data_IF_878947085007
#
_entry.id   IF_878947085007
#
_cell.length_a   1.000
_cell.length_b   1.000
_cell.length_c   1.000
_cell.angle_alpha   90.00
_cell.angle_beta   90.00
_cell.angle_gamma   90.00
#
_symmetry.space_group_name_H-M   'P 1'
#
loop_
_entity.id
_entity.type
_entity.pdbx_description
1 polymer ?
#
# COMPACT_ATOMS: atom_id res chain seq x y z
N UNK A 1 -40.74 53.87 19.05
CA UNK A 1 -39.94 53.84 20.20
C UNK A 1 -38.17 53.66 19.91
N UNK A 2 -37.67 54.16 19.36
CA UNK A 2 -36.63 55.30 20.11
C UNK A 2 -35.97 54.48 21.51
N UNK A 3 -34.64 54.38 21.55
CA UNK A 3 -33.47 55.05 21.27
C UNK A 3 -32.55 53.94 22.00
N UNK A 4 -31.34 54.14 21.25
CA UNK A 4 -29.84 54.76 21.17
C UNK A 4 -29.26 54.22 22.60
N UNK A 5 -27.82 54.31 22.25
CA UNK A 5 -26.46 54.57 22.80
C UNK A 5 -26.11 53.69 23.64
N UNK A 6 -23.81 52.96 23.28
CA UNK A 6 -23.22 53.17 24.05
C UNK A 6 -22.94 53.83 25.18
N UNK A 7 -22.26 53.93 25.73
CA UNK A 7 -20.75 53.81 25.73
C UNK A 7 -20.05 53.58 27.05
N UNK A 8 -18.98 52.94 26.50
CA UNK A 8 -17.43 53.26 27.54
C UNK A 8 -17.90 53.93 29.05
N UNK A 9 -16.69 53.42 30.15
CA UNK A 9 -15.85 54.08 30.98
C UNK A 9 -15.30 53.62 32.02
N UNK A 10 -13.82 53.45 32.11
CA UNK A 10 -13.04 53.71 33.33
C UNK A 10 -13.57 52.98 34.85
N UNK A 11 -12.46 52.79 35.20
CA UNK A 11 -12.05 52.20 36.82
C UNK A 11 -11.21 50.79 36.94
N UNK A 12 -9.83 50.97 36.94
CA UNK A 12 -8.96 52.23 37.63
C UNK A 12 -8.91 51.59 38.85
N UNK A 13 -7.71 50.82 39.69
CA UNK A 13 -7.08 51.03 41.09
C UNK A 13 -5.53 50.30 40.27
N UNK A 14 -4.80 51.49 41.04
CA UNK A 14 -3.38 51.60 40.92
C UNK A 14 -3.18 50.62 42.26
N UNK A 15 -1.57 49.69 42.25
CA UNK A 15 -0.50 49.73 42.76
C UNK A 15 0.19 48.68 42.60
N UNK A 16 1.47 48.74 41.66
CA UNK A 16 2.62 49.40 41.75
C UNK A 16 3.34 48.53 43.54
N UNK A 17 4.45 48.09 42.96
CA UNK A 17 5.49 48.52 42.39
C UNK A 17 6.73 47.49 43.42
N UNK A 18 7.86 47.14 42.66
CA UNK A 18 9.37 46.71 42.84
C UNK A 18 9.70 45.92 44.24
N UNK A 19 10.27 44.82 44.11
CA UNK A 19 11.96 45.36 43.30
C UNK A 19 13.35 44.42 43.69
N UNK A 20 13.71 44.19 42.62
CA UNK A 20 15.67 43.57 42.83
C UNK A 20 15.77 42.20 43.15
N UNK A 21 17.02 41.36 43.11
CA UNK A 21 17.84 41.43 42.09
C UNK A 21 19.18 40.68 42.46
N UNK A 22 19.99 40.00 41.67
CA UNK A 22 21.38 39.12 41.85
C UNK A 22 21.07 37.74 42.37
N UNK A 23 21.66 36.69 41.57
CA UNK A 23 22.10 36.09 41.29
C UNK A 23 23.81 35.97 42.47
N UNK A 24 24.29 35.79 43.03
CA UNK A 24 25.69 34.59 42.54
C UNK A 24 25.89 33.21 43.58
N UNK A 25 26.95 32.32 43.13
CA UNK A 25 27.95 31.91 43.87
C UNK A 25 28.37 30.78 44.31
N UNK A 26 29.16 30.10 43.62
CA UNK A 26 29.53 28.76 43.90
C UNK A 26 30.38 28.52 45.28
N UNK A 27 30.75 27.75 46.20
CA UNK A 27 31.84 26.76 46.77
C UNK A 27 32.84 26.40 46.45
N UNK A 28 33.64 26.07 45.95
CA UNK A 28 35.22 25.32 46.36
C UNK A 28 36.14 25.09 47.78
N UNK A 29 36.05 24.81 48.59
CA UNK A 29 37.78 24.07 48.10
C UNK A 29 38.02 22.89 49.20
N UNK A 30 38.48 21.93 49.31
CA UNK A 30 39.59 20.87 49.84
C UNK A 30 39.27 20.42 51.71
N UNK A 31 39.75 18.81 51.32
CA UNK A 31 40.58 18.28 51.99
C UNK A 31 41.07 16.78 51.69
N UNK A 32 41.89 16.33 51.87
CA UNK A 32 42.87 15.71 51.22
C UNK A 32 43.66 15.21 52.39
N UNK A 33 44.18 13.80 52.67
CA UNK A 33 45.42 13.09 52.92
C UNK A 33 45.47 11.61 51.72
N UNK A 34 46.27 11.55 51.61
CA UNK A 34 47.17 10.57 50.69
C UNK A 34 46.52 9.38 51.62
N UNK A 35 46.63 8.02 51.25
CA UNK A 35 47.82 7.05 51.26
C UNK A 35 47.20 5.75 50.34
N UNK A 36 48.11 5.41 49.18
CA UNK A 36 48.11 4.61 48.58
C UNK A 36 48.40 2.96 49.21
N UNK A 37 47.72 1.93 48.72
CA UNK A 37 48.60 0.86 48.21
C UNK A 37 48.11 -0.36 46.69
N UNK A 38 49.04 -0.23 45.64
CA UNK A 38 49.35 -1.23 45.59
C UNK A 38 48.01 -2.08 44.29
N UNK A 39 48.50 -1.49 43.27
CA UNK A 39 48.15 -2.26 42.02
C UNK A 39 47.86 -3.64 41.97
N UNK A 40 47.26 -4.73 41.93
CA UNK A 40 46.72 -6.14 41.21
C UNK A 40 46.09 -5.76 40.02
N UNK A 41 47.01 -6.24 39.54
CA UNK A 41 46.66 -6.56 37.93
C UNK A 41 45.86 -7.75 38.00
N UNK A 42 44.34 -7.22 37.77
CA UNK A 42 43.59 -8.85 37.98
C UNK A 42 42.98 -8.54 36.13
N UNK A 43 43.61 -9.52 36.21
CA UNK A 43 43.62 -10.55 34.68
C UNK A 43 42.56 -9.68 33.50
N UNK A 44 42.36 -9.80 32.03
CA UNK A 44 41.90 -9.89 31.47
C UNK A 44 40.87 -10.66 31.70
N UNK A 45 39.44 -10.45 31.56
CA UNK A 45 38.24 -11.49 31.50
C UNK A 45 38.25 -11.57 29.68
N UNK A 46 38.21 -12.83 29.53
CA UNK A 46 37.44 -13.66 28.32
C UNK A 46 36.63 -12.46 27.60
N UNK A 47 37.12 -12.28 26.45
CA UNK A 47 35.70 -11.32 25.63
C UNK A 47 35.22 -13.25 25.29
N UNK A 48 33.79 -12.81 25.63
CA UNK A 48 32.69 -13.87 25.50
C UNK A 48 32.68 -13.75 23.94
N UNK A 49 33.67 -14.73 23.44
CA UNK A 49 33.08 -14.85 21.83
C UNK A 49 31.50 -14.82 21.76
N UNK A 50 30.77 -13.68 20.47
CA UNK A 50 29.77 -13.54 20.26
C UNK A 50 28.97 -14.79 19.87
N UNK A 51 28.03 -15.21 20.51
CA UNK A 51 27.28 -16.80 20.12
C UNK A 51 26.87 -16.46 18.47
N UNK A 52 27.12 -17.35 17.98
CA UNK A 52 26.73 -17.23 16.59
C UNK A 52 25.70 -16.50 15.82
N UNK A 53 24.85 -16.81 16.94
CA UNK A 53 23.47 -16.19 16.02
C UNK A 53 23.47 -15.06 16.74
N UNK A 54 24.38 -14.01 16.95
CA UNK A 54 24.40 -12.47 16.79
C UNK A 54 25.35 -12.06 15.87
N UNK A 55 25.93 -13.10 14.95
CA UNK A 55 26.95 -12.95 14.22
C UNK A 55 25.99 -12.76 12.50
N UNK A 56 24.93 -12.95 12.57
CA UNK A 56 23.94 -13.02 11.22
C UNK A 56 23.74 -11.83 10.55
N UNK A 57 24.14 -11.86 9.54
CA UNK A 57 24.13 -9.86 8.50
C UNK A 57 22.66 -10.03 8.29
N UNK A 58 21.99 -9.37 8.74
CA UNK A 58 20.73 -8.86 8.19
C UNK A 58 20.46 -7.65 7.63
N UNK A 59 21.64 -7.09 7.48
CA UNK A 59 21.86 -5.57 6.51
C UNK A 59 20.85 -5.35 5.09
N UNK A 60 19.69 -4.58 5.39
CA UNK A 60 18.73 -4.84 4.18
C UNK A 60 19.29 -3.88 2.89
N UNK A 61 20.35 -3.42 3.07
CA UNK A 61 21.50 -2.94 1.91
C UNK A 61 22.61 -3.37 1.85
N UNK A 62 22.90 -4.73 2.12
CA UNK A 62 23.68 -5.61 1.67
C UNK A 62 23.76 -5.80 0.25
N UNK A 63 24.56 -5.81 -0.34
CA UNK A 63 24.26 -6.82 -1.78
C UNK A 63 23.85 -8.17 -1.32
N UNK A 64 22.93 -8.78 -2.11
CA UNK A 64 22.40 -10.10 -2.15
C UNK A 64 23.64 -10.83 -3.45
N UNK A 65 23.86 -12.10 -3.27
CA UNK A 65 24.94 -12.52 -3.97
C UNK A 65 23.52 -12.72 -5.56
N UNK A 66 22.07 -12.96 -5.60
CA UNK A 66 21.34 -12.24 -6.73
C UNK A 66 22.22 -11.62 -7.48
N UNK A 67 22.68 -9.94 -6.66
CA UNK A 67 22.58 -8.73 -7.54
C UNK A 67 24.10 -8.88 -8.35
N UNK A 68 25.28 -10.05 -7.55
CA UNK A 68 26.06 -10.28 -8.41
C UNK A 68 26.10 -11.41 -9.93
N UNK A 69 24.89 -12.07 -9.59
CA UNK A 69 24.65 -13.22 -11.08
C UNK A 69 24.27 -11.96 -12.21
N UNK A 70 25.44 -11.91 -12.79
CA UNK A 70 24.36 -10.87 -14.31
C UNK A 70 23.01 -11.56 -14.81
N UNK A 71 21.73 -10.26 -14.38
CA UNK A 71 20.88 -10.36 -15.40
C UNK A 71 21.02 -10.95 -16.66
N UNK A 72 21.04 -12.14 -17.34
CA UNK A 72 20.59 -12.38 -18.47
C UNK A 72 20.10 -11.35 -19.63
N UNK A 73 19.77 -10.09 -19.35
CA UNK A 73 19.61 -9.01 -19.84
C UNK A 73 20.68 -7.89 -19.72
N UNK A 74 21.62 -8.25 -20.50
CA UNK A 74 22.31 -7.54 -21.54
C UNK A 74 23.85 -8.29 -22.29
N UNK A 75 23.71 -8.46 -23.46
CA UNK A 75 25.22 -8.52 -24.23
C UNK A 75 24.47 -7.96 -25.37
N UNK A 76 24.08 -6.53 -25.56
CA UNK A 76 25.07 -6.14 -26.96
C UNK A 76 25.25 -4.57 -26.92
N UNK A 77 26.46 -4.17 -27.17
CA UNK A 77 27.23 -3.06 -27.48
C UNK A 77 26.93 -1.79 -27.61
N UNK A 78 27.93 -0.96 -26.49
CA UNK A 78 27.82 0.48 -26.92
C UNK A 78 29.15 0.74 -28.17
N UNK A 79 28.58 0.84 -29.20
CA UNK A 79 29.24 1.98 -29.79
C UNK A 79 28.82 3.02 -29.82
N UNK A 80 29.79 4.41 -29.81
CA UNK A 80 29.32 5.37 -29.70
C UNK A 80 28.99 6.09 -30.58
N UNK A 81 28.13 6.79 -31.34
CA UNK A 81 27.42 7.55 -32.01
C UNK A 81 26.47 8.38 -31.66
N UNK A 82 26.73 10.05 -32.48
CA UNK A 82 25.87 11.28 -32.00
C UNK A 82 24.82 11.33 -32.72
N UNK A 83 23.16 11.02 -32.24
CA UNK A 83 22.41 11.39 -32.79
C UNK A 83 20.99 11.78 -31.53
N UNK A 84 19.94 12.59 -31.64
CA UNK A 84 19.03 12.83 -31.27
C UNK A 84 18.25 11.29 -31.77
N UNK A 85 17.87 10.65 -30.68
CA UNK A 85 16.48 9.74 -31.30
C UNK A 85 16.06 9.57 -29.53
N UNK A 86 14.33 9.88 -29.84
CA UNK A 86 13.78 9.92 -28.23
C UNK A 86 14.21 8.05 -28.09
N UNK A 87 14.76 8.02 -26.84
CA UNK A 87 15.15 6.59 -26.38
C UNK A 87 13.84 6.26 -25.57
N UNK A 88 12.67 5.13 -26.02
CA UNK A 88 11.78 4.13 -25.73
C UNK A 88 12.49 3.66 -25.09
N UNK A 89 12.53 3.50 -23.61
CA UNK A 89 12.75 2.47 -22.71
C UNK A 89 11.49 1.04 -23.11
N UNK A 90 12.06 0.04 -23.69
CA UNK A 90 10.85 -1.07 -24.01
C UNK A 90 11.60 -1.99 -22.10
N UNK A 91 10.64 -1.92 -21.49
CA UNK A 91 10.61 -2.67 -20.45
C UNK A 91 10.08 -4.21 -20.84
N UNK A 92 10.77 -5.24 -20.43
CA UNK A 92 10.33 -6.96 -20.45
C UNK A 92 9.18 -7.04 -20.31
N UNK A 93 8.58 -5.86 -19.41
CA UNK A 93 6.90 -6.51 -19.29
C UNK A 93 5.73 -5.71 -20.34
N UNK A 94 6.42 -5.41 -21.52
CA UNK A 94 5.44 -4.99 -22.69
C UNK A 94 4.87 -3.59 -22.71
N UNK A 95 5.50 -3.10 -21.45
CA UNK A 95 5.22 -1.24 -21.49
C UNK A 95 5.82 -0.52 -21.79
N UNK A 96 5.45 0.42 -22.34
CA UNK A 96 5.95 1.63 -23.34
C UNK A 96 5.83 2.81 -22.79
N UNK A 97 6.94 3.17 -21.73
CA UNK A 97 7.45 4.66 -21.08
C UNK A 97 8.04 5.59 -22.46
N UNK A 98 6.94 7.20 -21.96
CA UNK A 98 7.46 8.29 -22.98
C UNK A 98 7.51 9.12 -21.63
N UNK A 99 8.68 9.59 -21.74
CA UNK A 99 8.90 11.40 -21.05
C UNK A 99 8.22 12.41 -21.68
N UNK A 100 7.67 12.93 -21.13
CA UNK A 100 7.16 14.47 -21.52
C UNK A 100 7.62 15.63 -20.96
N UNK A 101 7.95 16.50 -22.19
CA UNK A 101 8.47 17.81 -21.74
C UNK A 101 7.74 18.55 -20.88
N UNK A 102 6.74 17.70 -20.25
CA UNK A 102 5.57 18.86 -19.47
C UNK A 102 6.21 19.05 -18.38
N UNK A 103 5.74 20.58 -18.54
CA UNK A 103 6.71 21.74 -16.99
C UNK A 103 5.92 21.35 -15.54
N UNK A 104 6.12 20.93 -14.44
CA UNK A 104 5.78 20.64 -13.16
C UNK A 104 4.96 21.82 -12.87
N UNK A 105 3.71 21.30 -12.25
CA UNK A 105 2.91 22.56 -12.17
C UNK A 105 2.97 22.96 -10.01
N UNK A 106 3.05 23.92 -10.35
CA UNK A 106 3.19 24.39 -8.80
C UNK A 106 1.81 24.19 -7.91
N UNK A 107 1.43 23.72 -7.21
CA UNK A 107 0.68 23.52 -6.31
C UNK A 107 0.43 23.92 -5.11
N UNK A 108 -0.29 25.88 -5.00
CA UNK A 108 0.09 26.19 -3.92
C UNK A 108 -1.39 26.40 -2.79
N UNK A 109 -2.10 25.17 -3.37
CA UNK A 109 -3.48 25.17 -2.75
C UNK A 109 -3.11 24.69 -0.91
N UNK A 110 -3.77 25.04 -0.43
CA UNK A 110 -3.72 25.20 1.24
C UNK A 110 -4.84 23.51 1.49
N UNK A 111 -5.72 23.54 0.80
CA UNK A 111 -6.09 21.91 1.04
C UNK A 111 -5.07 21.11 0.77
N UNK A 112 -4.67 21.00 -0.09
CA UNK A 112 -3.38 19.65 -0.74
C UNK A 112 -2.47 19.96 0.76
N UNK A 113 -1.86 21.00 1.38
CA UNK A 113 -0.91 21.07 2.31
C UNK A 113 -1.21 20.49 3.43
N UNK A 114 -2.60 20.86 3.60
CA UNK A 114 -3.36 20.45 5.26
C UNK A 114 -3.26 18.57 5.19
N UNK A 115 -4.13 18.35 4.18
CA UNK A 115 -3.55 16.51 3.88
C UNK A 115 -2.00 16.26 4.01
N UNK A 116 -1.52 16.90 3.61
CA UNK A 116 -0.07 16.16 3.78
C UNK A 116 0.22 16.13 5.43
N UNK A 117 0.20 17.75 5.52
CA UNK A 117 0.00 17.73 7.36
C UNK A 117 -0.39 16.55 8.07
N UNK A 118 -2.34 16.20 7.52
CA UNK A 118 -2.60 15.13 8.12
C UNK A 118 -1.58 13.65 8.39
N UNK A 119 -1.20 13.92 7.30
CA UNK A 119 -0.44 12.29 7.23
C UNK A 119 0.76 12.44 8.17
N UNK A 120 1.34 13.26 7.77
CA UNK A 120 2.55 13.69 8.75
C UNK A 120 2.19 14.12 10.59
N UNK A 121 1.65 14.09 10.57
CA UNK A 121 0.89 14.00 11.88
C UNK A 121 0.15 12.85 12.58
N UNK A 122 0.00 11.82 12.17
CA UNK A 122 -0.71 10.57 12.14
C UNK A 122 1.00 9.46 12.06
N UNK A 123 1.74 9.97 11.27
CA UNK A 123 3.04 8.94 11.37
C UNK A 123 3.60 8.24 12.73
N UNK A 124 3.85 7.03 12.30
CA UNK A 124 4.93 6.41 13.31
C UNK A 124 5.77 5.72 13.18
N UNK A 125 6.83 6.04 13.97
CA UNK A 125 8.50 6.47 14.02
C UNK A 125 8.74 4.95 13.62
N UNK A 126 8.55 3.73 14.47
CA UNK A 126 8.81 2.73 14.53
C UNK A 126 8.72 1.66 13.07
N UNK A 127 7.09 1.98 12.49
CA UNK A 127 6.63 1.35 11.46
C UNK A 127 7.32 1.65 10.07
N UNK A 128 7.23 3.15 10.20
CA UNK A 128 7.93 3.68 9.12
C UNK A 128 9.61 3.47 9.18
N UNK A 129 10.29 3.17 10.08
CA UNK A 129 11.80 2.28 10.44
C UNK A 129 11.74 1.21 9.74
N UNK A 130 10.54 0.20 9.96
CA UNK A 130 10.39 -0.87 9.42
C UNK A 130 10.19 -0.86 8.09
N UNK A 131 9.52 -0.50 7.50
CA UNK A 131 9.26 -0.22 5.92
C UNK A 131 10.60 0.21 5.26
N UNK A 132 11.54 0.62 5.85
CA UNK A 132 12.35 1.88 5.47
C UNK A 132 13.53 0.93 5.09
N UNK A 133 13.53 -0.34 5.96
CA UNK A 133 14.65 -1.28 6.30
C UNK A 133 14.05 -2.82 5.48
N UNK A 134 12.92 -2.78 5.54
CA UNK A 134 12.70 -4.31 4.97
C UNK A 134 13.04 -4.90 4.20
N UNK A 135 13.06 -6.21 4.13
CA UNK A 135 13.32 -7.38 3.20
C UNK A 135 12.23 -7.28 2.49
N UNK A 136 12.09 -7.39 1.41
CA UNK A 136 10.73 -8.73 0.90
C UNK A 136 11.46 -10.35 1.12
N UNK A 137 10.44 -10.70 1.94
CA UNK A 137 10.69 -12.60 1.71
C UNK A 137 9.63 -13.12 0.69
N UNK A 138 8.24 -12.81 0.75
CA UNK A 138 7.88 -13.75 -0.15
C UNK A 138 5.55 -13.42 -0.42
N UNK A 139 4.90 -13.67 -0.75
CA UNK A 139 4.15 -13.48 -0.44
C UNK A 139 3.29 -14.62 0.27
N UNK A 140 2.19 -14.50 1.18
CA UNK A 140 1.80 -15.28 1.56
C UNK A 140 0.41 -15.75 1.73
N UNK A 141 -0.22 -15.09 1.26
CA UNK A 141 -1.98 -15.42 1.39
C UNK A 141 -1.73 -14.04 0.06
N UNK A 142 -2.83 -14.84 -1.00
CA UNK A 142 -3.17 -13.27 -2.01
C UNK A 142 -4.65 -13.55 -2.00
N UNK A 143 -5.37 -13.78 -0.78
CA UNK A 143 -6.97 -13.16 -0.85
C UNK A 143 -6.92 -12.60 0.19
N UNK A 144 -6.44 -12.89 1.35
CA UNK A 144 -5.95 -11.86 2.49
C UNK A 144 -5.03 -10.76 2.64
N UNK A 145 -4.51 -10.68 1.14
CA UNK A 145 -3.18 -10.06 0.92
C UNK A 145 -2.61 -9.58 1.71
N UNK A 146 -1.58 -10.93 2.41
CA UNK A 146 -0.99 -11.14 3.16
C UNK A 146 0.51 -11.26 2.70
N UNK A 147 1.81 -10.69 2.83
CA UNK A 147 3.20 -10.82 2.93
C UNK A 147 4.08 -11.02 3.43
N UNK A 148 5.05 -11.62 3.59
CA UNK A 148 5.88 -11.48 4.60
C UNK A 148 7.38 -10.86 4.17
N UNK A 149 7.73 -9.94 5.15
CA UNK A 149 8.74 -8.79 5.45
C UNK A 149 9.71 -9.18 6.55
N UNK A 150 11.25 -9.26 6.39
CA UNK A 150 11.92 -9.41 7.27
C UNK A 150 12.13 -7.73 7.51
N UNK A 151 12.18 -7.28 8.75
CA UNK A 151 13.48 -6.31 9.28
C UNK A 151 13.92 -6.69 10.18
N UNK A 152 15.78 -6.06 10.04
CA UNK A 152 16.53 -6.85 11.12
C UNK A 152 16.24 -8.36 11.87
N UNK A 153 16.26 -8.32 12.89
CA UNK A 153 16.04 -9.50 13.02
C UNK A 153 14.70 -10.40 12.88
N UNK A 154 13.66 -9.65 12.86
CA UNK A 154 12.57 -10.11 12.55
C UNK A 154 11.63 -10.28 11.95
N UNK A 155 10.57 -11.72 11.97
CA UNK A 155 9.87 -11.64 10.54
C UNK A 155 8.33 -11.10 10.85
N UNK A 156 7.84 -10.31 9.88
CA UNK A 156 6.81 -9.32 9.96
C UNK A 156 5.31 -10.31 9.18
N UNK A 157 4.66 -10.55 9.59
CA UNK A 157 3.12 -10.35 8.15
C UNK A 157 2.50 -9.08 8.04
N UNK A 158 2.79 -8.93 6.82
CA UNK A 158 2.25 -7.58 6.32
C UNK A 158 0.95 -7.37 5.40
N UNK A 159 -0.56 -6.93 5.94
CA UNK A 159 -1.41 -6.39 5.46
C UNK A 159 -0.95 -5.39 3.71
N UNK A 160 -0.30 -6.29 3.03
CA UNK A 160 -0.15 -5.54 1.93
C UNK A 160 -0.91 -4.28 1.01
N UNK A 161 -2.34 -4.82 1.08
CA UNK A 161 -3.74 -3.93 0.78
C UNK A 161 -3.52 -2.55 1.72
N UNK A 162 -3.54 -3.13 2.92
CA UNK A 162 -3.63 -1.38 3.69
C UNK A 162 -2.34 -0.95 3.59
N UNK A 163 -1.16 -1.79 3.31
CA UNK A 163 0.22 -1.03 3.13
C UNK A 163 -0.08 0.33 1.52
N UNK A 164 -0.10 -0.46 0.68
CA UNK A 164 0.03 -0.18 -0.41
C UNK A 164 -1.41 0.61 -0.54
N UNK A 165 -3.08 0.38 0.12
CA UNK A 165 -3.53 1.71 -0.09
C UNK A 165 -3.23 3.15 0.79
N UNK A 166 -2.67 3.07 1.68
CA UNK A 166 -1.69 4.42 2.18
C UNK A 166 -0.86 4.60 1.66
N UNK A 167 0.13 4.13 0.44
CA UNK A 167 1.60 4.37 -0.10
C UNK A 167 0.72 5.20 -1.19
N UNK A 168 -0.10 4.47 -2.06
CA UNK A 168 -0.92 5.18 -3.57
C UNK A 168 -1.63 6.91 -2.68
N UNK A 169 -2.22 6.51 -1.75
CA UNK A 169 -2.67 7.76 -0.95
C UNK A 169 -1.93 8.72 -1.08
N UNK A 170 -0.45 8.72 -0.47
CA UNK A 170 0.64 9.47 -0.02
C UNK A 170 1.38 9.95 -1.74
N UNK A 171 1.35 8.70 -2.72
CA UNK A 171 1.55 9.46 -4.15
C UNK A 171 1.02 10.49 -4.33
N UNK A 172 -0.32 9.91 -4.33
CA UNK A 172 -1.59 11.21 -4.93
C UNK A 172 -1.73 12.28 -4.49
N UNK A 173 -1.24 12.74 -3.14
CA UNK A 173 -0.76 13.57 -2.17
C UNK A 173 0.22 14.55 -2.79
N UNK A 174 1.32 13.44 -3.29
CA UNK A 174 2.77 14.19 -3.36
C UNK A 174 3.00 14.49 -4.78
N UNK A 175 2.30 13.72 -5.86
CA UNK A 175 2.36 13.93 -7.26
C UNK A 175 1.36 14.81 -7.99
N UNK A 176 0.14 15.36 -7.12
CA UNK A 176 -1.41 15.75 -6.97
C UNK A 176 -0.92 17.20 -8.01
N UNK A 177 -1.32 16.82 -9.42
CA UNK A 177 -1.31 17.70 -10.66
C UNK A 177 -0.30 17.39 -11.60
N UNK A 178 0.54 16.45 -10.84
CA UNK A 178 2.14 16.24 -11.80
C UNK A 178 2.04 15.09 -12.06
N UNK A 179 0.77 13.73 -11.66
CA UNK A 179 0.80 12.66 -12.29
C UNK A 179 1.24 12.54 -13.95
N UNK A 180 2.15 11.48 -14.29
CA UNK A 180 1.79 10.76 -15.50
C UNK A 180 0.96 10.44 -16.18
N UNK A 181 0.65 9.53 -17.34
CA UNK A 181 -0.43 9.30 -17.76
C UNK A 181 -0.41 7.55 -18.03
N UNK A 182 -1.35 6.94 -18.25
CA UNK A 182 -1.33 6.26 -18.70
C UNK A 182 -2.63 5.95 -19.82
N UNK A 183 -2.23 5.73 -21.36
CA UNK A 183 -3.15 5.58 -22.23
C UNK A 183 -4.23 4.19 -22.45
N UNK A 184 -5.15 4.67 -22.43
CA UNK A 184 -6.34 3.82 -23.15
C UNK A 184 -6.58 3.83 -24.48
N UNK A 185 -6.03 3.08 -24.94
CA UNK A 185 -6.25 2.82 -26.71
C UNK A 185 -6.88 1.05 -26.81
N UNK A 186 -7.81 0.83 -27.08
CA UNK A 186 -8.91 2.25 -27.53
C UNK A 186 -9.73 2.49 -26.49
N UNK A 187 -10.32 3.71 -26.56
CA UNK A 187 -10.44 4.64 -25.05
C UNK A 187 -12.25 4.03 -24.61
N UNK A 188 -12.57 3.56 -23.78
CA UNK A 188 -13.56 2.81 -23.36
C UNK A 188 -14.54 4.04 -23.11
N UNK A 189 -15.87 3.55 -23.51
CA UNK A 189 -17.16 4.82 -23.24
C UNK A 189 -17.56 4.21 -21.38
N UNK A 190 -17.35 5.29 -20.94
CA UNK A 190 -17.58 5.67 -19.47
C UNK A 190 -18.81 4.86 -18.90
N UNK A 191 -19.96 5.15 -19.98
CA UNK A 191 -21.53 4.75 -19.53
C UNK A 191 -21.47 3.45 -19.39
N UNK A 192 -20.23 2.28 -20.26
CA UNK A 192 -20.27 1.14 -20.18
C UNK A 192 -19.96 0.86 -19.01
N UNK A 193 -18.71 1.36 -19.09
CA UNK A 193 -17.71 1.07 -16.96
C UNK A 193 -18.91 1.36 -16.45
N UNK A 194 -19.61 2.37 -16.41
CA UNK A 194 -20.49 2.77 -15.10
C UNK A 194 -21.54 1.15 -15.19
N UNK A 195 -22.04 1.04 -16.15
CA UNK A 195 -22.89 -0.21 -15.79
C UNK A 195 -22.56 -1.15 -15.99
N UNK A 196 -21.24 -1.83 -15.91
CA UNK A 196 -20.61 -3.14 -15.74
C UNK A 196 -19.97 -2.97 -14.14
N UNK A 197 -19.65 -1.60 -13.94
CA UNK A 197 -19.67 -1.17 -11.99
C UNK A 197 -21.05 -1.33 -11.78
N UNK A 198 -22.09 -1.47 -11.87
CA UNK A 198 -23.30 -0.99 -11.43
C UNK A 198 -23.68 -2.53 -12.05
N UNK A 199 -23.43 -3.58 -12.32
CA UNK A 199 -23.65 -5.17 -12.42
C UNK A 199 -23.05 -6.18 -11.71
N UNK A 200 -21.50 -5.56 -11.28
CA UNK A 200 -20.72 -6.12 -10.17
C UNK A 200 -21.36 -5.95 -8.99
N UNK A 201 -21.54 -4.39 -8.61
CA UNK A 201 -22.18 -4.21 -7.22
C UNK A 201 -23.45 -5.10 -6.84
N UNK A 202 -24.26 -5.15 -7.87
CA UNK A 202 -25.77 -5.39 -7.81
C UNK A 202 -25.59 -7.02 -7.43
N UNK A 203 -24.66 -8.03 -8.25
CA UNK A 203 -24.45 -9.59 -8.68
C UNK A 203 -23.85 -9.85 -7.02
N UNK A 204 -22.86 -8.91 -5.93
CA UNK A 204 -22.36 -9.36 -5.44
C UNK A 204 -23.28 -8.89 -4.19
N UNK A 205 -24.34 -8.04 -4.05
CA UNK A 205 -25.30 -7.72 -2.74
C UNK A 205 -26.35 -9.21 -2.73
N UNK A 206 -26.72 -9.52 -4.50
CA UNK A 206 -27.74 -10.44 -4.25
C UNK A 206 -26.68 -11.44 -4.07
N UNK A 207 -25.73 -12.35 -3.89
CA UNK A 207 -25.24 -13.23 -3.27
C UNK A 207 -24.55 -12.79 -1.69
N UNK A 208 -24.79 -11.85 -1.44
CA UNK A 208 -24.73 -11.39 -0.35
C UNK A 208 -26.00 -11.75 0.84
N UNK A 209 -27.21 -11.48 0.12
CA UNK A 209 -28.85 -11.17 0.84
C UNK A 209 -29.05 -13.06 0.12
N UNK A 210 -28.60 -13.41 -0.36
CA UNK A 210 -29.37 -15.01 -0.27
C UNK A 210 -28.80 -15.51 1.10
N UNK A 211 -27.97 -15.35 2.14
CA UNK A 211 -27.67 -15.53 3.45
C UNK A 211 -28.61 -15.15 4.50
N UNK A 212 -28.95 -13.77 3.79
CA UNK A 212 -29.92 -13.14 5.14
C UNK A 212 -31.29 -12.10 4.59
N UNK A 213 -31.95 -12.15 5.59
CA UNK A 213 -33.90 -12.14 5.20
C UNK A 213 -33.91 -10.52 5.14
N UNK A 214 -33.41 -9.92 4.26
CA UNK A 214 -33.92 -8.37 3.82
C UNK A 214 -35.04 -8.63 3.39
N UNK A 215 -35.80 -7.54 3.91
CA UNK A 215 -36.72 -7.12 3.90
C UNK A 215 -37.52 -6.64 1.73
N UNK A 216 -38.75 -7.22 1.49
CA UNK A 216 -38.64 -7.16 0.27
C UNK A 216 -38.91 -5.36 -0.66
N UNK A 217 -39.18 -4.43 0.15
CA UNK A 217 -39.29 -3.35 -0.36
C UNK A 217 -38.21 -2.36 -0.48
N UNK A 218 -37.01 -2.76 0.57
CA UNK A 218 -35.33 -2.27 0.72
C UNK A 218 -34.92 -2.89 -1.13
N UNK A 219 -35.44 -4.05 -1.40
CA UNK A 219 -34.40 -4.90 -3.03
C UNK A 219 -35.01 -3.50 -4.08
N UNK A 220 -36.44 -3.16 -4.02
CA UNK A 220 -37.00 -2.30 -5.55
C UNK A 220 -35.94 -1.45 -5.29
N UNK A 221 -35.75 -0.22 -4.04
CA UNK A 221 -35.55 1.06 -3.97
C UNK A 221 -34.10 0.61 -4.40
N UNK A 222 -33.22 -0.23 -4.35
CA UNK A 222 -31.45 -0.81 -4.38
C UNK A 222 -31.40 -0.80 -5.54
N UNK A 223 -32.67 -1.40 -6.62
CA UNK A 223 -32.17 -2.12 -7.45
C UNK A 223 -32.65 -0.63 -8.43
N UNK A 224 -33.76 -0.08 -7.74
CA UNK A 224 -33.48 1.68 -8.82
C UNK A 224 -32.17 2.44 -8.94
N UNK A 225 -31.93 2.12 -8.02
CA UNK A 225 -30.47 3.18 -7.45
C UNK A 225 -29.57 2.51 -8.66
N UNK A 226 -28.92 1.10 -8.61
CA UNK A 226 -28.31 0.36 -9.84
C UNK A 226 -28.63 0.94 -10.97
N UNK A 227 -29.95 0.46 -11.32
CA UNK A 227 -30.80 1.53 -12.76
C UNK A 227 -30.15 3.17 -13.25
N UNK A 228 -29.97 3.57 -11.89
CA UNK A 228 -30.00 5.26 -12.04
C UNK A 228 -28.48 5.82 -12.16
N UNK A 229 -27.58 4.82 -11.24
CA UNK A 229 -26.50 5.51 -10.92
C UNK A 229 -25.48 5.51 -11.77
N UNK A 230 -25.48 4.87 -13.05
CA UNK A 230 -24.38 5.02 -13.72
C UNK A 230 -24.75 6.02 -15.08
N UNK A 231 -26.24 6.55 -15.48
CA UNK A 231 -25.85 7.83 -15.79
C UNK A 231 -25.59 9.30 -14.86
N UNK A 232 -26.03 9.22 -13.37
CA UNK A 232 -25.87 10.05 -12.95
C UNK A 232 -24.02 10.27 -12.52
N UNK A 233 -23.40 9.68 -12.45
CA UNK A 233 -21.83 9.31 -12.33
C UNK A 233 -21.62 9.82 -13.69
N UNK A 234 -21.71 9.15 -14.48
CA UNK A 234 -21.42 9.46 -15.69
C UNK A 234 -21.29 11.10 -16.37
N UNK A 235 -22.62 11.70 -16.24
CA UNK A 235 -22.74 12.82 -16.52
C UNK A 235 -22.19 14.03 -15.05
N UNK A 236 -21.83 13.34 -13.81
CA UNK A 236 -21.17 14.58 -13.13
C UNK A 236 -19.62 14.00 -13.25
N UNK A 237 -19.37 13.19 -13.56
CA UNK A 237 -17.54 12.91 -14.36
C UNK A 237 -17.54 13.85 -15.32
N UNK A 238 -18.36 13.73 -16.02
CA UNK A 238 -18.39 14.84 -17.26
C UNK A 238 -18.29 16.46 -17.13
N UNK A 239 -19.13 16.56 -16.38
CA UNK A 239 -19.48 18.06 -15.97
C UNK A 239 -17.89 18.74 -15.14
N UNK A 240 -17.25 17.53 -14.60
CA UNK A 240 -15.92 17.87 -13.57
C UNK A 240 -15.10 17.60 -14.79
N UNK A 241 -14.50 17.07 -15.73
CA UNK A 241 -13.30 16.99 -16.55
C UNK A 241 -12.40 17.08 -16.61
N UNK A 242 -12.48 18.56 -16.57
CA UNK A 242 -11.68 19.81 -16.96
C UNK A 242 -10.83 19.61 -15.45
N UNK A 243 -11.53 19.75 -14.40
CA UNK A 243 -10.76 19.67 -13.16
C UNK A 243 -9.85 18.01 -12.93
N UNK A 244 -10.33 17.36 -13.31
CA UNK A 244 -10.04 16.01 -13.15
C UNK A 244 -9.05 15.53 -14.09
N UNK A 245 -8.61 15.88 -14.63
CA UNK A 245 -7.38 16.27 -16.21
C UNK A 245 -6.47 16.90 -15.04
N UNK A 246 -6.59 18.34 -14.99
CA UNK A 246 -5.58 19.32 -14.54
C UNK A 246 -5.06 18.85 -12.86
N UNK A 247 -5.56 17.93 -12.20
CA UNK A 247 -5.10 17.84 -10.88
C UNK A 247 -5.17 16.20 -10.91
N UNK A 248 -5.92 15.37 -11.38
CA UNK A 248 -5.91 13.87 -11.40
C UNK A 248 -5.18 13.38 -12.72
N UNK A 249 -4.71 13.77 -13.99
CA UNK A 249 -4.64 13.70 -14.91
C UNK A 249 -5.45 11.92 -15.36
N UNK A 250 -6.83 12.14 -14.70
CA UNK A 250 -7.74 11.44 -15.45
C UNK A 250 -8.75 11.88 -16.13
N UNK A 251 -8.58 11.89 -17.76
CA UNK A 251 -8.98 12.82 -18.66
C UNK A 251 -10.27 11.87 -19.30
N UNK A 252 -11.16 12.96 -19.61
CA UNK A 252 -12.50 12.69 -19.94
C UNK A 252 -12.64 12.78 -21.68
N UNK A 253 -13.42 12.53 -22.68
CA UNK A 253 -13.43 13.49 -23.97
C UNK A 253 -14.87 14.00 -23.79
N UNK A 254 -14.95 14.80 -24.55
CA UNK A 254 -17.05 15.81 -24.41
C UNK A 254 -17.92 14.51 -24.95
N UNK A 255 -17.44 13.20 -25.63
CA UNK A 255 -18.21 12.40 -26.05
C UNK A 255 -18.94 10.94 -24.90
N UNK A 256 -17.72 11.64 -23.99
CA UNK A 256 -17.96 10.65 -22.77
C UNK A 256 -16.80 9.46 -22.85
N UNK A 257 -15.94 9.76 -23.39
CA UNK A 257 -14.80 8.54 -23.66
C UNK A 257 -13.57 8.72 -22.65
N UNK A 258 -13.15 7.45 -21.64
CA UNK A 258 -12.30 7.45 -20.96
C UNK A 258 -10.80 7.60 -21.84
N UNK A 259 -9.91 8.70 -21.81
CA UNK A 259 -8.93 8.69 -22.54
C UNK A 259 -7.46 8.07 -21.88
N UNK A 260 -7.30 8.41 -20.28
CA UNK A 260 -6.38 8.51 -19.73
C UNK A 260 -6.58 8.43 -17.90
N UNK A 261 -5.57 7.51 -17.18
CA UNK A 261 -5.66 7.04 -15.67
C UNK A 261 -4.51 7.64 -15.22
N UNK A 262 -4.12 8.00 -14.54
CA UNK A 262 -2.70 8.54 -13.53
C UNK A 262 -1.83 7.84 -13.34
N UNK A 263 -0.67 7.89 -14.16
CA UNK A 263 0.35 6.86 -13.81
C UNK A 263 0.66 7.31 -12.40
N UNK A 264 0.74 6.58 -11.28
CA UNK A 264 1.21 6.65 -9.98
C UNK A 264 2.93 6.14 -9.60
N UNK A 265 3.12 5.05 -10.71
CA UNK A 265 4.24 4.06 -9.71
C UNK A 265 4.81 3.76 -11.62
N UNK A 266 5.97 4.23 -11.60
CA UNK A 266 6.85 3.52 -12.93
C UNK A 266 6.67 2.19 -12.67
N UNK A 267 6.59 1.14 -13.74
CA UNK A 267 6.56 -0.44 -14.04
C UNK A 267 4.97 -0.80 -13.27
N UNK A 268 3.86 -0.05 -12.54
CA UNK A 268 2.97 -0.44 -12.11
C UNK A 268 1.62 0.08 -12.81
N UNK A 269 0.68 -1.22 -13.46
CA UNK A 269 -0.63 -0.84 -13.63
C UNK A 269 -1.46 -1.32 -12.91
N UNK A 270 -2.72 -0.80 -11.97
CA UNK A 270 -3.61 -1.24 -11.49
C UNK A 270 -4.23 -2.83 -12.26
N UNK A 271 -4.68 -3.39 -11.21
CA UNK A 271 -5.99 -4.42 -12.22
C UNK A 271 -7.12 -3.68 -12.71
N UNK A 272 -6.88 -3.37 -14.11
CA UNK A 272 -8.26 -2.42 -15.23
C UNK A 272 -9.58 -3.12 -14.75
N UNK A 273 -9.69 -4.77 -14.40
CA UNK A 273 -10.77 -5.53 -14.03
C UNK A 273 -11.67 -4.18 -12.38
N UNK A 274 -10.90 -3.56 -11.99
CA UNK A 274 -11.34 -2.65 -10.69
C UNK A 274 -11.75 -1.28 -11.27
N UNK A 275 -11.80 -0.89 -12.84
CA UNK A 275 -11.80 -0.06 -13.11
C UNK A 275 -13.48 0.57 -13.15
N UNK A 276 -14.09 -0.44 -13.66
CA UNK A 276 -15.53 -0.20 -13.72
C UNK A 276 -16.34 0.68 -12.31
N UNK A 277 -15.66 -0.37 -11.08
CA UNK A 277 -16.07 -0.13 -9.89
C UNK A 277 -15.69 1.15 -9.39
N UNK A 278 -14.41 1.36 -9.26
CA UNK A 278 -13.43 2.55 -8.76
C UNK A 278 -14.17 3.67 -9.50
N UNK A 279 -14.43 3.95 -10.37
CA UNK A 279 -15.40 4.92 -11.30
C UNK A 279 -16.65 5.09 -10.72
N UNK A 280 -17.50 3.90 -10.97
CA UNK A 280 -18.97 3.88 -10.29
C UNK A 280 -18.90 4.28 -9.00
N UNK A 281 -18.02 3.99 -7.95
CA UNK A 281 -18.06 4.44 -6.46
C UNK A 281 -17.09 6.13 -6.26
N UNK A 282 -17.18 6.61 -7.56
CA UNK A 282 -16.44 8.37 -7.64
C UNK A 282 -18.10 9.35 -7.56
N UNK A 283 -19.07 8.12 -7.87
CA UNK A 283 -20.07 9.04 -7.14
C UNK A 283 -20.68 9.43 -5.94
N UNK A 284 -20.99 8.26 -5.41
CA UNK A 284 -21.07 8.40 -3.63
C UNK A 284 -20.19 8.95 -2.77
N UNK A 285 -18.63 8.26 -3.01
CA UNK A 285 -18.09 8.21 -2.41
C UNK A 285 -16.88 9.37 -2.12
N UNK A 286 -16.65 10.54 -3.42
CA UNK A 286 -16.35 11.66 -3.28
C UNK A 286 -17.47 13.06 -3.10
N UNK A 287 -16.84 13.73 -1.79
CA UNK A 287 -17.42 14.86 -2.00
C UNK A 287 -16.92 15.85 -2.57
N UNK A 288 -17.81 15.97 -3.68
CA UNK A 288 -17.31 16.78 -4.36
C UNK A 288 -17.83 18.30 -4.83
N UNK A 289 -18.08 18.93 -3.35
CA UNK A 289 -18.99 19.86 -2.56
C UNK A 289 -17.58 20.61 -1.75
N UNK A 290 -16.85 20.36 -0.92
CA UNK A 290 -16.10 21.01 -0.59
C UNK A 290 -14.54 20.59 -0.82
N UNK A 291 -13.56 21.31 -1.33
CA UNK A 291 -12.49 21.44 -1.69
C UNK A 291 -11.60 20.62 -1.28
N UNK A 292 -11.47 20.69 -0.29
CA UNK A 292 -10.22 19.44 0.72
C UNK A 292 -11.01 18.47 0.87
N UNK A 293 -12.49 18.12 1.18
CA UNK A 293 -12.82 16.79 1.15
C UNK A 293 -12.75 16.35 -0.32
N UNK A 294 -13.32 16.96 -1.24
CA UNK A 294 -12.98 16.02 -2.57
C UNK A 294 -11.63 15.41 -3.12
N UNK A 295 -10.52 16.48 -2.53
CA UNK A 295 -9.36 16.04 -2.76
C UNK A 295 -8.89 14.61 -1.96
N UNK A 296 -9.25 14.73 -0.73
CA UNK A 296 -9.33 13.64 0.23
C UNK A 296 -9.63 12.37 -0.88
N UNK A 297 -11.12 12.70 -0.42
CA UNK A 297 -11.64 11.60 -0.94
C UNK A 297 -11.58 10.94 -2.01
N UNK A 298 -11.64 12.01 -2.91
CA UNK A 298 -10.88 11.06 -4.42
C UNK A 298 -9.55 10.42 -4.25
N UNK A 299 -9.33 11.21 -3.58
CA UNK A 299 -6.94 10.58 -3.63
C UNK A 299 -7.25 9.05 -2.77
N UNK A 300 -8.12 8.77 -1.91
CA UNK A 300 -8.58 7.32 -1.11
C UNK A 300 -9.00 6.46 -2.64
N UNK A 301 -10.32 6.91 -2.79
CA UNK A 301 -10.80 6.02 -4.10
C UNK A 301 -9.72 5.66 -4.85
N UNK A 302 -8.98 6.83 -5.73
CA UNK A 302 -7.91 6.40 -6.68
C UNK A 302 -6.65 5.48 -5.84
N UNK A 303 -6.20 5.72 -4.63
CA UNK A 303 -5.44 4.65 -4.11
C UNK A 303 -6.12 3.43 -3.54
N UNK A 304 -7.67 3.14 -3.27
CA UNK A 304 -7.94 1.51 -3.44
C UNK A 304 -8.20 1.05 -4.84
N UNK A 305 -8.01 1.96 -5.75
CA UNK A 305 -8.24 1.27 -7.06
C UNK A 305 -6.64 0.89 -7.81
N UNK A 306 -5.94 1.48 -7.27
CA UNK A 306 -4.29 1.07 -6.98
C UNK A 306 -4.08 0.14 -6.16
N UNK A 307 -4.25 -0.14 -5.21
CA UNK A 307 -4.28 -1.18 -4.17
C UNK A 307 -4.24 -2.61 -4.96
N UNK A 308 -3.84 -3.45 -5.35
CA UNK A 308 -3.86 -4.97 -5.76
C UNK A 308 -4.62 -5.67 -5.07
N UNK A 309 -5.35 -6.24 -6.41
CA UNK A 309 -6.85 -7.01 -6.09
C UNK A 309 -6.51 -7.92 -5.25
N UNK A 310 -7.74 -9.10 -4.32
CA UNK A 310 -7.65 -9.96 -4.25
C UNK A 310 -7.79 -11.15 -4.96
N UNK A 311 -7.13 -12.07 -4.91
CA UNK A 311 -7.46 -13.22 -5.70
C UNK A 311 -7.90 -14.68 -5.29
N UNK A 312 -8.65 -15.11 -5.67
CA UNK A 312 -8.75 -16.60 -4.73
C UNK A 312 -8.09 -17.08 -4.73
N UNK A 313 -8.35 -18.06 -3.31
CA UNK A 313 -7.04 -19.23 -3.43
C UNK A 313 -6.88 -20.39 -4.52
N UNK A 314 -5.21 -20.58 -5.15
CA UNK A 314 -5.18 -21.64 -5.67
C UNK A 314 -5.99 -23.22 -5.52
N UNK A 315 -6.09 -23.94 -6.41
CA UNK A 315 -6.62 -24.93 -6.22
C UNK A 315 -5.38 -25.86 -5.30
N UNK A 316 -6.19 -26.03 -4.00
CA UNK A 316 -5.91 -27.48 -2.87
C UNK A 316 -4.61 -28.51 -4.07
N UNK A 317 -3.91 -28.59 -3.94
CA UNK A 317 -3.29 -30.07 -4.73
C UNK A 317 -3.98 -31.00 -4.54
N UNK A 318 -4.30 -32.23 -5.11
CA UNK A 318 -4.73 -32.97 -4.28
C UNK A 318 -3.78 -33.86 -3.28
N UNK A 319 -4.31 -33.52 -1.65
CA UNK A 319 -3.55 -34.34 -0.58
C UNK A 319 -3.58 -36.01 -1.49
N UNK A 320 -2.10 -36.51 -1.45
CA UNK A 320 -2.03 -37.28 -1.65
C UNK A 320 -2.07 -38.53 -0.04
N UNK A 321 -3.15 -39.63 -0.84
CA UNK A 321 -3.48 -40.09 0.91
C UNK A 321 -2.42 -40.98 1.57
N UNK A 322 -1.71 -40.01 2.44
CA UNK A 322 -1.10 -40.31 3.33
C UNK A 322 -1.13 -42.13 3.50
N UNK A 323 -0.26 -43.02 3.00
CA UNK A 323 0.05 -44.02 2.71
C UNK A 323 0.21 -44.58 4.26
N UNK A 324 -1.44 -44.89 5.04
CA UNK A 324 -1.26 -45.34 6.54
C UNK A 324 -0.48 -47.00 6.91
N UNK A 325 0.10 -47.29 7.61
CA UNK A 325 1.36 -48.54 7.60
C UNK A 325 0.10 -50.04 7.40
N UNK A 326 0.17 -50.13 6.55
CA UNK A 326 -0.08 -51.73 6.20
C UNK A 326 -0.24 -52.68 7.55
N UNK A 327 -1.52 -52.84 7.89
CA UNK A 327 -2.40 -53.63 8.86
C UNK A 327 -2.51 -54.81 8.35
N UNK A 328 -2.30 -56.12 7.51
CA UNK A 328 -2.46 -56.67 6.58
C UNK A 328 -3.80 -57.65 7.50
N UNK A 329 -4.83 -58.09 6.91
CA UNK A 329 -5.95 -58.63 7.72
C UNK A 329 -7.21 -58.89 6.21
N UNK A 330 -6.73 -60.29 5.52
CA UNK A 330 -7.81 -61.10 4.63
C UNK A 330 -9.04 -61.01 5.57
N UNK A 331 -10.07 -60.70 4.70
CA UNK A 331 -11.39 -61.58 3.94
C UNK A 331 -12.37 -60.75 3.17
N UNK A 332 -12.91 -61.52 2.54
CA UNK A 332 -13.83 -61.69 1.14
C UNK A 332 -15.00 -61.24 1.04
N UNK A 333 -15.54 -60.18 0.44
CA UNK A 333 -16.77 -60.45 -0.45
C UNK A 333 -16.88 -59.41 -0.99
N UNK A 334 -17.49 -59.63 -2.58
CA UNK A 334 -18.09 -58.95 -3.56
C UNK A 334 -19.14 -57.94 -3.28
N UNK A 335 -18.87 -56.73 -3.88
CA UNK A 335 -20.34 -56.07 -4.59
C UNK A 335 -19.33 -54.89 -5.25
N UNK A 336 -19.51 -54.94 -6.52
CA UNK A 336 -18.90 -54.03 -7.35
C UNK A 336 -20.38 -52.86 -7.37
N UNK A 337 -19.69 -51.58 -6.77
CA UNK A 337 -20.46 -50.25 -7.00
C UNK A 337 -19.34 -49.35 -7.84
N UNK A 338 -20.03 -48.76 -9.05
CA UNK A 338 -19.25 -47.88 -9.98
C UNK A 338 -19.43 -46.46 -9.39
N UNK A 339 -18.17 -45.90 -8.75
CA UNK A 339 -18.16 -44.48 -8.69
C UNK A 339 -17.67 -44.06 -9.50
N UNK A 340 -18.03 -44.11 -10.82
CA UNK A 340 -17.87 -42.69 -11.99
C UNK A 340 -18.35 -41.81 -11.05
N UNK A 341 -17.26 -40.48 -11.57
CA UNK A 341 -17.72 -39.37 -11.17
C UNK A 341 -17.09 -38.50 -9.84
N UNK A 342 -16.01 -38.24 -9.56
CA UNK A 342 -16.20 -36.91 -9.04
C UNK A 342 -14.15 -36.39 -9.26
N UNK A 343 -13.18 -37.22 -10.76
CA UNK A 343 -11.91 -36.08 -10.50
C UNK A 343 -12.25 -34.77 -11.21
N UNK A 344 -12.95 -33.94 -10.75
CA UNK A 344 -13.23 -32.58 -10.92
C UNK A 344 -11.75 -32.67 -10.77
N UNK A 345 -10.38 -31.89 -11.75
CA UNK A 345 -9.42 -31.19 -11.67
C UNK A 345 -10.41 -29.98 -12.01
N UNK A 346 -9.64 -29.33 -10.56
CA UNK A 346 -9.99 -28.32 -10.42
C UNK A 346 -8.60 -26.92 -11.14
N UNK A 347 -8.96 -27.47 -12.47
CA UNK A 347 -7.91 -26.79 -13.52
C UNK A 347 -8.31 -25.24 -13.24
N UNK A 348 -7.53 -24.30 -12.61
CA UNK A 348 -7.57 -23.12 -12.09
C UNK A 348 -7.61 -22.46 -13.44
N UNK A 349 -8.37 -21.10 -13.78
CA UNK A 349 -8.53 -20.53 -14.75
C UNK A 349 -6.89 -19.65 -15.56
N UNK A 350 -6.51 -20.09 -16.36
CA UNK A 350 -5.34 -19.18 -16.61
C UNK A 350 -5.09 -18.02 -16.55
N UNK A 351 -6.15 -16.97 -16.48
CA UNK A 351 -6.14 -15.69 -16.24
C UNK A 351 -5.73 -15.43 -14.63
N UNK A 352 -6.29 -15.93 -14.14
CA UNK A 352 -6.20 -16.02 -12.46
C UNK A 352 -4.77 -16.52 -12.38
N UNK A 353 -3.97 -17.43 -13.01
CA UNK A 353 -2.44 -17.80 -12.63
C UNK A 353 -1.79 -17.14 -13.67
N UNK A 354 -2.12 -16.49 -14.27
CA UNK A 354 -0.61 -15.56 -14.64
C UNK A 354 -1.25 -14.06 -13.99
N UNK A 355 -1.91 -13.89 -13.81
CA UNK A 355 -2.51 -12.56 -12.79
C UNK A 355 -1.77 -12.88 -11.64
N UNK A 356 -1.59 -13.87 -10.97
CA UNK A 356 -1.10 -14.16 -9.56
C UNK A 356 0.63 -14.06 -10.23
N UNK A 357 1.18 -14.69 -10.99
CA UNK A 357 2.48 -14.51 -11.53
C UNK A 357 2.99 -13.21 -11.55
N UNK A 358 1.91 -12.24 -12.38
CA UNK A 358 2.38 -10.92 -12.50
C UNK A 358 2.42 -10.13 -10.81
N UNK A 359 1.54 -10.55 -10.06
CA UNK A 359 1.32 -9.49 -8.77
C UNK A 359 2.20 -10.01 -7.80
N UNK A 360 2.75 -11.00 -7.77
CA UNK A 360 4.06 -11.69 -7.11
C UNK A 360 5.32 -10.99 -7.99
N UNK A 361 5.55 -10.97 -9.01
CA UNK A 361 6.52 -9.70 -9.73
C UNK A 361 6.67 -8.67 -9.03
N UNK A 362 5.34 -7.88 -9.36
CA UNK A 362 5.12 -6.54 -9.07
C UNK A 362 5.02 -6.49 -7.60
N UNK A 363 4.74 -6.85 -6.86
CA UNK A 363 5.31 -7.08 -5.04
C UNK A 363 6.49 -6.68 -4.76
N UNK A 364 7.51 -7.54 -5.40
CA UNK A 364 8.76 -7.75 -5.18
C UNK A 364 9.48 -6.98 -5.84
N UNK A 365 9.35 -6.15 -7.12
CA UNK A 365 10.02 -5.64 -7.77
C UNK A 365 10.26 -4.45 -8.31
N UNK A 366 8.55 -3.81 -7.74
CA UNK A 366 8.14 -2.69 -8.24
C UNK A 366 7.21 -1.71 -6.79
N UNK A 367 6.67 -2.89 -6.36
CA UNK A 367 5.78 -1.98 -5.20
C UNK A 367 6.74 -2.00 -3.63
N UNK A 368 7.00 -2.93 -3.33
CA UNK A 368 7.99 -3.24 -1.98
C UNK A 368 9.33 -2.33 -2.04
N UNK A 369 9.87 -2.27 -3.29
CA UNK A 369 11.09 -1.14 -3.25
C UNK A 369 10.49 -0.14 -3.30
N UNK A 370 9.14 0.87 -3.78
CA UNK A 370 9.01 1.70 -3.23
C UNK A 370 8.25 2.11 -2.39
N UNK A 371 7.34 1.26 -1.94
CA UNK A 371 7.31 1.37 -0.13
C UNK A 371 8.44 1.68 0.39
N UNK A 372 9.92 0.99 0.16
CA UNK A 372 10.99 1.08 0.89
C UNK A 372 11.39 2.34 1.11
N UNK A 373 11.10 2.90 -0.81
CA UNK A 373 12.22 4.56 -0.31
C UNK A 373 11.21 5.37 -0.05
N UNK A 374 9.20 5.40 0.14
CA UNK A 374 8.87 6.99 -0.15
C UNK A 374 7.96 6.70 1.22
N UNK A 375 7.59 5.89 1.60
CA UNK A 375 6.09 5.44 2.94
C UNK A 375 6.37 6.29 4.13
N UNK A 376 5.39 6.58 4.23
CA UNK A 376 5.35 7.17 5.59
C UNK A 376 4.19 6.31 6.45
N UNK A 377 4.89 5.83 7.33
CA UNK A 377 4.00 4.71 7.84
C UNK A 377 3.09 5.25 8.99
N UNK A 378 1.67 5.55 8.67
CA UNK A 378 0.62 6.05 9.17
C UNK A 378 0.40 5.28 11.00
N UNK A 379 -0.58 5.78 12.47
CA UNK A 379 -0.84 5.04 13.10
C UNK A 379 -1.98 3.60 13.02
N UNK A 380 -2.64 4.50 11.87
CA UNK A 380 -3.71 3.25 10.88
C UNK A 380 -3.14 1.98 10.54
N UNK A 381 -1.77 1.92 10.30
CA UNK A 381 -1.03 0.39 9.67
C UNK A 381 -0.70 -0.52 11.13
N UNK A 382 -0.78 0.01 12.12
CA UNK A 382 -0.21 -0.71 12.93
C UNK A 382 -1.46 -2.25 12.80
N UNK A 383 -2.51 -2.21 13.23
CA UNK A 383 -3.27 -3.30 12.89
C UNK A 383 -2.64 -4.42 11.74
N UNK A 384 -2.40 -3.97 10.83
CA UNK A 384 -2.18 -4.53 9.38
C UNK A 384 -0.63 -4.99 9.59
N UNK A 385 0.21 -4.86 10.59
CA UNK A 385 1.26 -5.26 10.54
C UNK A 385 1.58 -6.41 11.98
N UNK A 386 1.88 -7.53 11.59
CA UNK A 386 2.07 -8.67 12.93
C UNK A 386 3.55 -9.16 12.96
N UNK A 387 4.24 -9.15 14.39
CA UNK A 387 5.82 -10.17 13.94
C UNK A 387 5.44 -11.59 14.95
N UNK A 388 5.68 -11.82 13.59
CA UNK A 388 5.27 -13.83 13.79
C UNK A 388 6.80 -14.61 14.33
N UNK A 389 8.29 -14.24 13.80
CA UNK A 389 8.93 -14.81 14.62
C UNK A 389 10.17 -13.89 14.75
N UNK A 390 11.09 -14.29 15.07
CA UNK A 390 12.54 -13.62 15.78
C UNK A 390 13.67 -14.46 15.65
N UNK A 391 14.73 -14.23 14.66
CA UNK A 391 15.81 -15.02 14.21
C UNK A 391 16.85 -15.17 15.42
N UNK A 392 16.58 -14.53 16.71
CA UNK A 392 17.25 -15.01 17.49
C UNK A 392 16.72 -16.19 18.45
N UNK A 393 15.42 -16.32 18.38
CA UNK A 393 14.24 -17.39 18.98
C UNK A 393 14.75 -18.82 18.00
N UNK A 394 14.45 -18.35 16.52
CA UNK A 394 14.81 -19.60 15.69
C UNK A 394 16.13 -20.10 15.94
N UNK A 395 17.55 -19.41 16.07
CA UNK A 395 18.43 -20.53 15.89
C UNK A 395 18.85 -20.95 17.41
N UNK A 396 17.67 -20.78 18.65
CA UNK A 396 17.73 -21.76 19.48
C UNK A 396 17.15 -23.24 19.22
N UNK A 397 16.70 -23.41 18.21
CA UNK A 397 16.06 -24.86 17.84
C UNK A 397 16.47 -25.23 16.39
N UNK A 398 16.50 -24.29 15.44
CA UNK A 398 17.39 -24.83 14.62
C UNK A 398 18.96 -24.78 14.77
N UNK A 399 19.92 -25.64 14.58
CA UNK A 399 21.28 -25.87 14.76
C UNK A 399 21.75 -26.69 13.72
N UNK A 400 22.96 -25.68 13.19
CA UNK A 400 23.77 -26.47 12.17
C UNK A 400 23.99 -27.86 12.62
N UNK A 401 23.89 -28.80 11.57
CA UNK A 401 23.82 -30.29 11.53
C UNK A 401 25.76 -30.87 11.71
#
# INVERSE_FOLDING_TARGET
>A
MQRDHNPSSAGGFEQDVHDSDSLPGVPNVSDTPSSDPARKASAVSSSQKPYENNLVRTDSRMRKITSMLPSLTASSSTQLDTGKTDEVEKTDDGLHYETTDREPLRIGLTSVKRLRATVRSEMHNGLTELFSTHTYVGLVDERRRIAALQSGVKLYLVDYGMVCNEFFYQIGLTDFGNFGVINLDPPPKLIDLMQLGAEIERNEHQSTAEGAHTQPSQDDEMEDIFQKAPEIVTNTLIERRDMLDEYFSLKISEEGELLTIPLLLKGYVPSLAKLPRFLLRLGPYVNWTSEEECFRTFLRELAAFYTPEQLPPPPSLPRKPETAPSQEVEDDNEETETVQDASQESQEDEGITARRTQLVRMLEHVLFPAVRARLVATNGLLSGVVEVADLKGLYRVFERC
#
